data_IF_317817350281
#
_entry.id   IF_317817350281
#
_cell.length_a   1.000
_cell.length_b   1.000
_cell.length_c   1.000
_cell.angle_alpha   90.00
_cell.angle_beta   90.00
_cell.angle_gamma   90.00
#
_symmetry.space_group_name_H-M   'P 1'
#
loop_
_entity.id
_entity.type
_entity.pdbx_description
1 polymer ?
#
# COMPACT_ATOMS: atom_id res chain seq x y z
N UNK A 1 -0.04 -63.71 19.46
CA UNK A 1 -1.04 -62.95 20.65
C UNK A 1 -1.65 -61.69 19.32
N UNK A 2 -2.36 -61.74 18.90
CA UNK A 2 -2.97 -61.19 18.05
C UNK A 2 -3.03 -59.55 18.03
N UNK A 3 -2.69 -59.00 17.66
CA UNK A 3 -3.09 -57.06 17.50
C UNK A 3 -4.86 -56.82 17.30
N UNK A 4 -5.49 -56.19 17.89
CA UNK A 4 -6.52 -55.78 17.26
C UNK A 4 -6.67 -53.90 16.55
N UNK A 5 -7.15 -54.16 15.29
CA UNK A 5 -7.17 -52.85 15.12
C UNK A 5 -8.01 -51.83 15.48
N UNK A 6 -7.79 -50.69 15.95
CA UNK A 6 -8.88 -49.34 16.40
C UNK A 6 -9.53 -49.38 15.29
N UNK A 7 -10.84 -48.80 15.53
CA UNK A 7 -12.23 -48.78 14.81
C UNK A 7 -11.57 -47.33 13.70
N UNK A 8 -11.74 -47.30 12.29
CA UNK A 8 -12.40 -46.21 11.79
C UNK A 8 -13.26 -45.24 12.44
N UNK A 9 -12.90 -44.30 12.55
CA UNK A 9 -14.68 -43.12 12.06
C UNK A 9 -14.74 -42.53 11.16
N UNK A 10 -15.74 -43.15 10.18
CA UNK A 10 -16.48 -42.66 9.10
C UNK A 10 -17.05 -41.15 9.68
N UNK A 11 -16.73 -39.97 9.49
CA UNK A 11 -16.58 -38.68 9.36
C UNK A 11 -17.70 -38.44 7.83
N UNK A 12 -18.94 -38.84 7.92
CA UNK A 12 -19.84 -38.44 6.87
C UNK A 12 -19.81 -37.25 6.16
N UNK A 13 -19.00 -37.17 5.08
CA UNK A 13 -19.37 -35.90 4.47
C UNK A 13 -20.69 -35.51 3.97
N UNK A 14 -21.83 -36.04 3.84
CA UNK A 14 -22.67 -35.97 3.59
C UNK A 14 -24.17 -34.56 4.39
N UNK A 15 -23.51 -34.00 5.78
CA UNK A 15 -24.54 -33.25 6.28
C UNK A 15 -23.81 -32.07 6.13
N UNK A 16 -23.30 -31.82 5.60
CA UNK A 16 -22.76 -30.03 4.52
C UNK A 16 -22.98 -29.93 3.66
N UNK A 17 -23.72 -30.84 2.72
CA UNK A 17 -24.44 -30.48 1.54
C UNK A 17 -25.56 -29.44 1.34
N UNK A 18 -26.69 -30.30 2.17
CA UNK A 18 -28.01 -30.30 2.39
C UNK A 18 -28.71 -28.59 2.82
N UNK A 19 -27.81 -28.05 3.85
CA UNK A 19 -27.72 -26.67 4.88
C UNK A 19 -27.59 -25.62 3.31
N UNK A 20 -27.39 -25.84 2.05
CA UNK A 20 -27.01 -24.67 1.35
C UNK A 20 -28.29 -24.51 0.28
N UNK A 21 -29.29 -24.93 0.93
CA UNK A 21 -30.73 -25.12 -0.60
C UNK A 21 -31.69 -24.37 0.42
N UNK A 22 -31.63 -23.89 1.79
CA UNK A 22 -32.51 -23.66 2.04
C UNK A 22 -32.18 -22.04 2.28
N UNK A 23 -32.90 -21.39 1.14
CA UNK A 23 -33.22 -19.80 1.04
C UNK A 23 -35.06 -19.89 0.97
N UNK A 24 -35.58 -19.46 1.87
CA UNK A 24 -37.24 -19.52 1.97
C UNK A 24 -37.40 -18.30 1.15
N UNK A 25 -38.19 -18.74 -0.50
CA UNK A 25 -39.23 -17.84 -1.21
C UNK A 25 -40.08 -17.72 -0.09
N UNK A 26 -39.94 -16.57 -0.15
CA UNK A 26 -41.23 -15.70 0.40
C UNK A 26 -41.98 -15.69 -1.12
N UNK A 27 -43.47 -16.31 -0.97
CA UNK A 27 -43.98 -15.74 -2.17
C UNK A 27 -44.79 -14.39 -1.76
N UNK A 28 -43.91 -13.66 -3.23
CA UNK A 28 -44.82 -12.53 -3.07
C UNK A 28 -46.10 -11.87 -3.66
N UNK A 29 -47.18 -13.31 -3.46
CA UNK A 29 -48.66 -12.69 -3.70
C UNK A 29 -49.04 -12.64 -2.47
N UNK A 30 -48.51 -12.23 -0.77
CA UNK A 30 -49.48 -11.79 0.24
C UNK A 30 -48.45 -10.42 0.47
N UNK A 31 -47.86 -9.49 -0.49
CA UNK A 31 -47.37 -8.45 0.06
C UNK A 31 -48.64 -7.32 0.17
N UNK A 32 -48.66 -6.81 1.29
CA UNK A 32 -49.63 -5.86 0.80
C UNK A 32 -49.03 -4.78 0.16
N UNK A 33 -50.11 -4.23 -0.32
CA UNK A 33 -50.30 -3.09 -1.67
C UNK A 33 -49.58 -1.76 -0.98
N UNK A 34 -48.44 -1.32 -0.61
CA UNK A 34 -48.44 0.02 -0.32
C UNK A 34 -48.45 0.94 -1.57
N UNK A 35 -49.48 1.63 -1.67
CA UNK A 35 -49.58 2.68 -2.23
C UNK A 35 -49.08 4.13 -1.47
N UNK A 36 -47.47 3.90 -2.16
CA UNK A 36 -46.83 5.18 -2.07
C UNK A 36 -47.53 6.13 -2.73
N UNK A 37 -48.22 7.30 -1.88
CA UNK A 37 -48.65 8.50 -2.61
C UNK A 37 -47.55 9.94 -2.50
N UNK A 38 -46.73 9.73 -3.40
CA UNK A 38 -45.71 10.55 -3.59
C UNK A 38 -46.09 12.34 -3.86
N UNK A 39 -46.44 13.07 -2.49
CA UNK A 39 -46.45 14.85 -2.80
C UNK A 39 -45.52 14.93 -3.59
N UNK A 40 -46.46 15.91 -4.86
CA UNK A 40 -45.33 15.95 -6.33
C UNK A 40 -44.73 17.34 -6.00
N UNK A 41 -44.79 18.15 -4.90
CA UNK A 41 -44.04 19.07 -4.49
C UNK A 41 -43.48 19.27 -4.00
N UNK A 42 -42.62 18.25 -3.08
CA UNK A 42 -41.41 18.01 -2.43
C UNK A 42 -40.26 17.68 -2.94
N UNK A 43 -40.26 16.84 -4.14
CA UNK A 43 -39.00 16.44 -4.85
C UNK A 43 -38.60 17.62 -5.36
N UNK A 44 -39.20 18.23 -5.81
CA UNK A 44 -38.50 19.14 -7.08
C UNK A 44 -37.14 19.90 -6.74
N UNK A 45 -37.18 20.47 -5.39
CA UNK A 45 -36.05 21.20 -4.74
C UNK A 45 -34.53 20.50 -4.84
N UNK A 46 -34.42 19.21 -4.99
CA UNK A 46 -33.08 18.62 -4.52
C UNK A 46 -32.45 18.13 -6.00
N UNK A 47 -31.23 19.43 -6.60
CA UNK A 47 -30.65 19.30 -7.42
C UNK A 47 -29.83 17.79 -8.00
N UNK A 48 -29.79 17.15 -6.83
CA UNK A 48 -28.52 15.76 -7.00
C UNK A 48 -29.46 14.90 -6.59
N UNK A 49 -30.76 14.30 -6.81
CA UNK A 49 -31.37 12.86 -7.16
C UNK A 49 -31.86 12.65 -8.43
N UNK A 50 -31.30 11.51 -9.10
CA UNK A 50 -32.45 11.07 -10.67
C UNK A 50 -32.72 10.50 -9.95
N UNK A 51 -34.22 10.08 -9.68
CA UNK A 51 -35.17 8.97 -9.59
C UNK A 51 -35.71 9.30 -10.74
N UNK A 52 -35.50 7.68 -11.57
CA UNK A 52 -36.11 6.96 -12.89
C UNK A 52 -36.93 5.26 -12.61
N UNK A 53 -38.33 5.65 -12.50
CA UNK A 53 -39.46 4.68 -12.50
C UNK A 53 -38.96 4.13 -13.46
N UNK A 54 -38.87 2.75 -13.40
CA UNK A 54 -38.78 2.03 -14.38
C UNK A 54 -40.70 1.21 -14.83
N UNK A 55 -41.28 0.60 -15.85
CA UNK A 55 -42.52 0.16 -16.31
C UNK A 55 -43.05 -0.84 -15.42
N UNK A 56 -41.82 -1.86 -14.79
CA UNK A 56 -41.96 -2.72 -14.06
C UNK A 56 -42.08 -2.47 -12.74
N UNK A 57 -42.11 -1.30 -12.80
CA UNK A 57 -42.37 -0.94 -10.98
C UNK A 57 -41.16 -0.87 -9.93
N UNK A 58 -39.86 -0.95 -10.63
CA UNK A 58 -38.71 -1.19 -10.27
C UNK A 58 -38.34 0.39 -9.73
N UNK A 59 -38.10 1.00 -8.46
CA UNK A 59 -37.34 2.48 -8.43
C UNK A 59 -35.55 2.19 -8.89
N UNK A 60 -35.35 3.30 -9.76
CA UNK A 60 -33.68 3.27 -10.23
C UNK A 60 -33.52 4.37 -9.45
N UNK A 61 -32.67 4.29 -8.12
CA UNK A 61 -32.26 5.63 -7.53
C UNK A 61 -30.91 5.70 -7.79
N UNK A 62 -30.59 6.51 -8.77
CA UNK A 62 -29.44 6.85 -9.31
C UNK A 62 -28.48 7.21 -7.48
N UNK A 63 -27.96 7.21 -7.01
CA UNK A 63 -26.98 7.48 -6.39
C UNK A 63 -25.48 7.64 -7.04
N UNK A 64 -25.46 7.86 -8.29
CA UNK A 64 -24.18 8.88 -8.81
C UNK A 64 -24.78 10.53 -7.89
N UNK A 65 -24.07 10.73 -6.91
CA UNK A 65 -24.00 11.68 -6.46
C UNK A 65 -23.51 12.31 -7.96
N UNK A 66 -24.19 13.65 -8.51
CA UNK A 66 -23.45 14.64 -9.58
C UNK A 66 -21.54 14.40 -9.35
N UNK A 67 -21.41 13.38 -9.10
CA UNK A 67 -19.99 12.82 -9.98
C UNK A 67 -20.71 12.12 -11.37
N UNK A 68 -20.84 13.15 -12.12
CA UNK A 68 -21.24 13.25 -13.50
C UNK A 68 -19.88 13.02 -13.82
N UNK A 69 -19.39 12.10 -14.25
CA UNK A 69 -18.39 12.23 -15.02
C UNK A 69 -17.72 13.16 -15.31
N UNK A 70 -16.56 14.11 -14.87
CA UNK A 70 -16.48 15.31 -14.57
C UNK A 70 -16.71 15.69 -16.18
N UNK A 71 -17.56 16.73 -16.35
CA UNK A 71 -17.86 17.01 -18.32
C UNK A 71 -17.08 16.96 -18.85
N UNK A 72 -16.54 15.83 -19.55
CA UNK A 72 -15.24 16.10 -20.33
C UNK A 72 -14.93 16.79 -21.08
N UNK A 73 -15.50 17.74 -20.89
CA UNK A 73 -15.35 19.03 -21.95
C UNK A 73 -13.91 19.60 -20.90
N UNK A 74 -13.32 19.96 -21.72
CA UNK A 74 -12.00 20.95 -22.00
C UNK A 74 -11.00 21.23 -20.55
N UNK A 75 -11.97 21.34 -19.55
CA UNK A 75 -11.12 21.64 -18.18
C UNK A 75 -10.33 20.43 -17.25
N UNK A 76 -10.92 19.35 -17.62
CA UNK A 76 -10.40 17.99 -16.83
C UNK A 76 -9.13 17.33 -17.87
N UNK A 77 -9.23 17.48 -18.89
CA UNK A 77 -8.60 16.93 -19.86
C UNK A 77 -7.40 16.95 -19.69
N UNK A 78 -6.55 15.79 -20.53
CA UNK A 78 -5.20 16.01 -20.80
C UNK A 78 -4.70 17.42 -21.01
N UNK A 79 -3.64 18.29 -20.18
CA UNK A 79 -2.88 19.54 -20.98
C UNK A 79 -2.21 19.46 -21.76
N UNK A 80 -0.88 18.31 -21.76
CA UNK A 80 -0.25 17.92 -22.33
C UNK A 80 0.40 18.50 -23.99
N UNK A 81 -0.67 17.91 -24.86
CA UNK A 81 -1.16 18.11 -25.81
C UNK A 81 -0.99 19.85 -26.44
N UNK A 82 -1.74 20.67 -25.56
CA UNK A 82 -1.75 21.95 -26.01
C UNK A 82 -1.10 22.87 -25.21
N UNK A 83 0.54 21.87 -24.10
CA UNK A 83 1.37 22.99 -23.76
C UNK A 83 2.42 22.91 -24.89
N UNK A 84 3.24 24.09 -24.58
CA UNK A 84 4.44 24.37 -25.45
C UNK A 84 5.98 23.60 -25.07
N UNK A 85 6.08 22.70 -25.79
CA UNK A 85 7.48 21.20 -25.68
C UNK A 85 8.60 21.75 -25.19
N UNK A 86 8.68 23.15 -24.81
CA UNK A 86 9.50 23.77 -24.34
C UNK A 86 9.62 24.20 -22.61
N UNK A 87 8.30 24.52 -22.44
CA UNK A 87 7.40 24.44 -21.01
C UNK A 87 7.29 22.95 -20.61
N UNK A 88 6.94 22.08 -21.37
CA UNK A 88 6.69 20.53 -21.14
C UNK A 88 8.54 20.30 -20.50
N UNK A 89 9.32 20.31 -20.87
CA UNK A 89 10.64 20.06 -20.91
C UNK A 89 11.19 20.69 -19.77
N UNK A 90 11.05 21.80 -19.87
CA UNK A 90 11.75 22.55 -18.31
C UNK A 90 11.14 22.05 -17.39
N UNK A 91 9.07 21.80 -16.99
CA UNK A 91 8.43 21.43 -16.03
C UNK A 91 9.03 20.17 -15.87
N UNK A 92 8.95 19.09 -16.64
CA UNK A 92 9.92 17.71 -16.54
C UNK A 92 10.94 17.47 -15.62
N UNK A 93 12.17 18.41 -16.27
CA UNK A 93 13.57 18.06 -15.83
C UNK A 93 12.83 19.15 -14.24
N UNK A 94 12.70 19.63 -13.53
CA UNK A 94 12.60 20.60 -13.11
C UNK A 94 11.85 19.39 -11.47
N UNK A 95 10.52 18.70 -11.97
CA UNK A 95 9.85 17.50 -11.61
C UNK A 95 11.06 16.81 -10.97
N UNK A 96 11.19 15.57 -11.65
CA UNK A 96 12.78 15.12 -11.75
C UNK A 96 13.79 15.30 -10.57
N UNK A 97 14.75 16.75 -11.30
CA UNK A 97 15.23 17.53 -10.03
C UNK A 97 14.68 17.46 -8.51
N UNK A 98 13.57 17.50 -8.88
CA UNK A 98 12.56 17.88 -6.99
C UNK A 98 12.32 16.65 -6.67
N UNK A 99 12.27 15.80 -7.26
CA UNK A 99 12.04 14.18 -7.00
C UNK A 99 13.74 13.93 -6.59
N UNK A 100 14.25 13.75 -7.36
CA UNK A 100 15.97 12.95 -6.78
C UNK A 100 16.35 13.54 -5.99
N UNK A 101 16.32 15.16 -5.19
CA UNK A 101 16.59 15.90 -4.30
C UNK A 101 15.77 15.56 -2.94
N UNK A 102 14.51 15.30 -3.23
CA UNK A 102 13.28 15.06 -2.25
C UNK A 102 14.02 13.39 -1.64
N UNK A 103 14.32 12.59 -2.58
CA UNK A 103 14.49 11.22 -2.29
C UNK A 103 16.04 11.30 -1.74
N UNK A 104 16.83 11.79 -1.98
CA UNK A 104 18.63 11.80 -1.18
C UNK A 104 17.99 12.57 0.35
N UNK A 105 17.17 13.39 0.18
CA UNK A 105 16.86 14.58 1.83
C UNK A 105 16.05 13.17 3.05
N UNK A 106 15.66 12.47 2.18
CA UNK A 106 15.32 11.09 3.07
C UNK A 106 16.12 9.62 3.59
N UNK A 107 16.91 9.67 2.20
CA UNK A 107 18.26 8.43 2.72
C UNK A 107 18.18 8.22 4.19
N UNK A 108 18.46 8.86 5.13
CA UNK A 108 18.85 8.17 6.40
C UNK A 108 17.46 7.56 6.99
N UNK A 109 15.98 7.91 6.64
CA UNK A 109 15.11 7.46 6.80
C UNK A 109 14.77 5.82 6.26
N UNK A 110 15.19 5.99 5.07
CA UNK A 110 15.53 4.34 3.87
C UNK A 110 16.36 3.68 4.45
N UNK A 111 17.32 4.09 5.06
CA UNK A 111 18.46 3.20 6.01
C UNK A 111 18.16 2.83 6.83
N UNK A 112 17.65 3.37 7.82
CA UNK A 112 16.77 2.60 8.93
C UNK A 112 15.69 2.09 8.74
N UNK A 113 14.69 1.71 7.86
CA UNK A 113 13.92 0.97 7.57
C UNK A 113 14.18 0.07 6.54
N UNK A 114 15.59 0.02 5.84
CA UNK A 114 16.01 -1.41 5.43
C UNK A 114 16.59 -1.54 6.58
N UNK A 115 17.29 -1.23 7.63
CA UNK A 115 17.70 -2.12 8.55
C UNK A 115 16.37 -2.98 9.32
N UNK A 116 15.76 -2.45 9.58
CA UNK A 116 14.22 -2.80 10.24
C UNK A 116 13.88 -4.01 9.43
N UNK A 117 14.00 -4.13 7.96
CA UNK A 117 13.56 -5.20 7.21
C UNK A 117 14.83 -6.39 7.51
N UNK A 118 15.99 -6.31 7.79
CA UNK A 118 16.71 -7.31 8.39
C UNK A 118 16.23 -7.43 9.49
N UNK A 119 16.25 -6.85 10.31
CA UNK A 119 16.07 -7.05 12.08
C UNK A 119 14.55 -7.95 12.16
N UNK A 120 13.69 -8.20 11.31
CA UNK A 120 12.45 -9.41 10.71
C UNK A 120 13.02 -10.64 11.10
N UNK A 121 14.36 -11.22 10.60
CA UNK A 121 14.85 -12.80 10.56
C UNK A 121 13.99 -13.67 10.15
N UNK A 122 13.56 -12.81 8.90
CA UNK A 122 12.92 -13.52 8.14
C UNK A 122 13.99 -14.69 7.27
N UNK A 123 15.33 -14.08 6.81
CA UNK A 123 16.57 -15.07 6.15
C UNK A 123 17.42 -15.30 6.95
N UNK A 124 17.88 -16.60 7.22
CA UNK A 124 19.22 -17.08 7.75
C UNK A 124 20.65 -16.53 6.64
N UNK A 125 21.16 -15.52 7.85
CA UNK A 125 22.80 -15.02 7.28
C UNK A 125 23.53 -15.84 7.13
N UNK A 126 24.45 -16.33 6.22
CA UNK A 126 25.66 -17.26 6.04
C UNK A 126 26.88 -16.36 6.70
N UNK A 127 27.45 -16.81 7.88
CA UNK A 127 28.31 -15.92 8.48
C UNK A 127 29.83 -16.32 8.66
N UNK A 128 30.97 -16.06 8.45
CA UNK A 128 32.14 -16.38 7.96
C UNK A 128 32.92 -15.77 9.10
N UNK A 129 32.19 -14.35 10.18
CA UNK A 129 33.25 -13.57 11.23
C UNK A 129 31.86 -14.13 12.38
N UNK A 130 32.54 -14.43 13.66
CA UNK A 130 34.14 -14.11 14.04
C UNK A 130 34.66 -15.49 14.03
N UNK A 131 34.45 -16.34 13.10
CA UNK A 131 34.78 -17.43 12.53
C UNK A 131 33.78 -18.77 11.14
N UNK A 132 34.29 -19.58 10.77
CA UNK A 132 33.50 -19.92 9.43
C UNK A 132 32.98 -20.91 9.73
N UNK A 133 31.05 -20.73 9.77
CA UNK A 133 30.00 -21.74 10.23
C UNK A 133 29.62 -20.62 11.44
N UNK A 134 30.05 -20.00 11.93
CA UNK A 134 29.06 -18.93 12.90
C UNK A 134 27.57 -18.67 12.91
N UNK A 135 26.87 -18.97 13.98
CA UNK A 135 25.38 -18.54 13.92
C UNK A 135 25.19 -17.64 13.03
N UNK A 136 24.00 -17.54 11.88
CA UNK A 136 23.39 -16.41 11.27
C UNK A 136 21.90 -16.21 11.77
N UNK A 137 21.67 -16.98 12.61
CA UNK A 137 20.57 -16.42 13.80
C UNK A 137 19.87 -15.35 13.93
N UNK A 138 18.67 -14.50 13.32
CA UNK A 138 18.32 -13.46 13.75
C UNK A 138 17.08 -13.81 15.12
N UNK A 139 17.05 -13.00 16.08
CA UNK A 139 15.85 -13.08 17.21
C UNK A 139 14.53 -12.17 16.59
N UNK A 140 14.00 -13.01 16.48
CA UNK A 140 12.49 -12.67 15.54
C UNK A 140 11.58 -11.59 16.53
N UNK A 141 11.91 -10.94 17.41
CA UNK A 141 11.25 -9.94 18.70
C UNK A 141 10.43 -8.89 17.36
N UNK A 142 11.16 -8.41 16.43
CA UNK A 142 10.51 -7.50 15.71
C UNK A 142 9.59 -7.92 15.28
N UNK A 143 9.32 -8.54 14.01
CA UNK A 143 8.64 -9.73 13.45
C UNK A 143 6.94 -10.40 14.48
N UNK A 144 7.20 -10.68 15.45
CA UNK A 144 6.39 -10.49 16.59
C UNK A 144 5.73 -9.91 16.57
N UNK A 145 6.34 -8.56 16.94
CA UNK A 145 5.53 -7.61 17.52
C UNK A 145 4.87 -6.92 16.41
N UNK A 146 5.47 -7.12 15.06
CA UNK A 146 4.74 -6.25 13.97
C UNK A 146 3.63 -7.21 13.53
N UNK A 147 3.56 -8.70 13.42
CA UNK A 147 2.45 -9.84 13.55
C UNK A 147 1.01 -9.94 14.63
N UNK A 148 1.87 -9.48 15.31
CA UNK A 148 0.67 -9.44 16.60
C UNK A 148 0.34 -8.02 16.70
N UNK A 149 0.50 -7.35 16.34
CA UNK A 149 0.02 -5.90 15.87
C UNK A 149 -1.01 -6.03 15.03
N UNK A 150 -0.29 -6.60 13.99
CA UNK A 150 -1.59 -6.79 12.58
C UNK A 150 -2.83 -7.44 12.77
N UNK A 151 -2.36 -8.93 13.74
CA UNK A 151 -3.36 -9.86 13.90
C UNK A 151 -4.53 -8.94 15.10
N UNK A 152 -4.19 -8.54 15.65
CA UNK A 152 -5.28 -7.56 16.53
C UNK A 152 -6.11 -6.21 15.60
N UNK A 153 -5.42 -5.65 15.21
CA UNK A 153 -5.73 -4.28 14.66
C UNK A 153 -6.45 -5.06 13.57
N UNK A 154 -6.42 -5.87 12.66
CA UNK A 154 -7.28 -6.20 11.51
C UNK A 154 -8.54 -6.65 11.98
N UNK A 155 -8.69 -7.90 13.73
CA UNK A 155 -9.75 -8.05 13.75
C UNK A 155 -10.81 -6.67 14.61
N UNK A 156 -9.93 -6.03 14.74
CA UNK A 156 -10.93 -4.63 15.50
C UNK A 156 -11.65 -3.69 14.42
N UNK A 157 -10.64 -3.47 13.36
CA UNK A 157 -10.75 -2.86 12.51
C UNK A 157 -12.14 -3.16 11.19
N UNK A 158 -11.75 -4.40 11.20
CA UNK A 158 -12.95 -5.12 10.07
C UNK A 158 -13.76 -6.48 10.79
N UNK A 159 -14.10 -5.69 11.42
CA UNK A 159 -15.11 -6.81 12.49
C UNK A 159 -16.01 -7.90 11.32
N UNK A 160 -16.74 -8.66 11.29
CA UNK A 160 -17.70 -9.47 10.45
C UNK A 160 -19.01 -8.49 9.93
N UNK A 161 -19.43 -7.29 10.69
CA UNK A 161 -20.48 -6.36 10.46
C UNK A 161 -20.22 -5.28 9.83
N UNK A 162 -18.67 -5.59 9.27
CA UNK A 162 -18.17 -4.21 8.63
C UNK A 162 -17.90 -3.37 9.06
N UNK A 163 -16.36 -2.67 8.72
CA UNK A 163 -16.47 -1.46 9.50
C UNK A 163 -17.04 -0.62 9.52
N UNK A 164 -17.87 0.04 8.27
CA UNK A 164 -18.41 1.27 8.51
C UNK A 164 -19.68 1.15 9.65
N UNK A 165 -19.85 2.48 10.41
CA UNK A 165 -21.02 2.58 11.49
C UNK A 165 -21.04 4.41 10.72
N UNK A 166 -22.44 4.10 11.04
CA UNK A 166 -23.30 5.29 10.69
C UNK A 166 -23.81 6.31 11.83
N UNK A 167 -23.26 7.65 12.24
CA UNK A 167 -24.22 8.20 13.56
C UNK A 167 -24.94 9.46 12.82
N UNK A 168 -26.15 9.82 13.28
CA UNK A 168 -26.58 10.76 13.09
C UNK A 168 -26.65 11.93 14.14
N UNK A 169 -26.18 13.13 13.21
CA UNK A 169 -25.84 14.64 13.79
C UNK A 169 -26.86 15.41 13.97
N UNK A 170 -28.09 16.13 14.85
CA UNK A 170 -28.83 16.40 15.11
C UNK A 170 -30.13 16.04 15.46
N UNK A 171 -31.32 16.11 15.18
CA UNK A 171 -32.80 15.52 15.52
C UNK A 171 -32.91 14.40 14.61
N UNK A 172 -32.71 13.58 15.64
CA UNK A 172 -33.19 11.56 15.39
C UNK A 172 -34.35 11.56 14.78
N UNK A 173 -34.81 11.10 13.48
CA UNK A 173 -36.26 11.01 13.54
C UNK A 173 -36.34 9.48 12.53
N UNK A 174 -37.15 8.79 12.50
CA UNK A 174 -37.51 7.08 11.89
C UNK A 174 -36.88 7.56 10.39
N UNK A 175 -37.53 8.02 10.03
CA UNK A 175 -36.70 8.40 8.76
C UNK A 175 -35.03 8.86 8.66
N UNK A 176 -34.75 9.31 8.91
CA UNK A 176 -32.66 9.43 9.07
C UNK A 176 -32.42 8.07 9.95
N UNK A 177 -32.78 7.60 10.54
CA UNK A 177 -32.42 6.15 11.35
C UNK A 177 -32.49 4.75 10.04
N UNK A 178 -33.66 4.92 9.23
CA UNK A 178 -33.65 4.08 8.50
C UNK A 178 -32.51 4.61 7.26
N UNK A 179 -32.50 6.02 6.77
CA UNK A 179 -31.32 6.26 6.02
C UNK A 179 -29.93 5.79 6.33
N UNK A 180 -29.83 6.08 7.81
CA UNK A 180 -28.46 5.62 8.20
C UNK A 180 -28.01 4.36 8.19
N UNK A 181 -29.25 4.04 8.15
CA UNK A 181 -29.75 2.26 8.23
C UNK A 181 -28.86 1.57 6.74
N UNK A 182 -29.61 2.24 5.90
CA UNK A 182 -29.01 2.15 4.18
C UNK A 182 -28.03 2.59 3.77
N UNK A 183 -27.67 3.70 3.90
CA UNK A 183 -26.04 4.39 4.37
C UNK A 183 -24.86 3.37 4.36
N UNK A 184 -25.25 2.98 5.29
CA UNK A 184 -23.87 1.56 6.45
C UNK A 184 -24.21 0.26 5.96
N UNK A 185 -25.20 -0.11 5.15
CA UNK A 185 -25.09 -1.30 4.51
C UNK A 185 -24.87 -1.30 2.94
N UNK A 186 -24.82 0.12 2.83
CA UNK A 186 -24.77 0.29 0.87
C UNK A 186 -23.21 0.56 1.49
N UNK A 187 -22.11 1.28 2.16
CA UNK A 187 -21.05 1.78 2.44
C UNK A 187 -19.89 0.41 2.60
N UNK A 188 -21.06 -0.78 3.51
CA UNK A 188 -20.15 -1.82 4.05
C UNK A 188 -20.20 -2.39 2.64
N UNK A 189 -21.13 -3.35 1.93
CA UNK A 189 -20.66 -3.74 0.45
C UNK A 189 -20.55 -3.12 -0.05
N UNK A 190 -19.60 -1.89 -0.70
CA UNK A 190 -18.90 -0.77 -1.47
C UNK A 190 -17.71 -1.62 -1.09
N UNK A 191 -17.54 -1.57 0.07
CA UNK A 191 -15.70 -1.90 0.89
C UNK A 191 -15.05 -3.03 1.18
N UNK A 192 -16.33 -3.75 1.05
CA UNK A 192 -16.19 -5.50 1.44
C UNK A 192 -16.52 -6.22 0.25
N UNK A 193 -17.09 -5.86 -0.54
CA UNK A 193 -17.89 -6.64 -1.62
C UNK A 193 -17.46 -6.46 -3.44
N UNK A 194 -17.64 -5.05 -3.28
CA UNK A 194 -17.00 -4.01 -4.62
C UNK A 194 -15.36 -3.98 -4.57
N UNK A 195 -15.00 -3.24 -3.76
CA UNK A 195 -13.59 -2.76 -3.49
C UNK A 195 -13.04 -4.24 -2.91
N UNK A 196 -12.44 -5.08 -4.24
CA UNK A 196 -12.05 -6.86 -3.87
C UNK A 196 -10.47 -6.30 -3.46
N UNK A 197 -9.51 -5.55 -3.72
CA UNK A 197 -8.57 -5.33 -2.75
C UNK A 197 -8.66 -4.27 -1.44
N UNK A 198 -9.46 -3.77 -1.30
CA UNK A 198 -9.55 -3.41 0.08
C UNK A 198 -9.16 -4.13 1.30
N UNK A 199 -9.90 -5.43 1.02
CA UNK A 199 -9.05 -6.07 2.79
C UNK A 199 -7.70 -6.58 2.56
N UNK A 200 -7.49 -7.14 1.39
CA UNK A 200 -6.38 -7.82 1.29
C UNK A 200 -5.23 -6.67 1.18
N UNK A 201 -5.40 -5.55 0.77
CA UNK A 201 -4.45 -4.79 1.33
C UNK A 201 -4.01 -3.73 2.49
N UNK A 202 -5.47 -4.18 2.92
CA UNK A 202 -5.17 -3.10 4.72
C UNK A 202 -4.79 -4.67 5.59
N UNK A 203 -5.27 -5.78 5.40
CA UNK A 203 -4.37 -6.10 5.82
C UNK A 203 -2.78 -6.33 5.59
N UNK A 204 -2.57 -5.87 4.21
CA UNK A 204 -0.55 -5.46 4.07
C UNK A 204 -0.51 -4.38 4.83
N UNK A 205 -1.38 -3.09 4.47
CA UNK A 205 -1.32 -1.86 5.32
C UNK A 205 -0.58 -2.46 6.80
N UNK A 206 -1.72 -3.18 7.48
CA UNK A 206 -1.02 -3.29 9.08
C UNK A 206 0.24 -3.93 9.03
N UNK A 207 0.52 -4.75 8.61
CA UNK A 207 2.14 -5.02 8.47
C UNK A 207 3.17 -4.14 8.16
N UNK A 208 2.97 -3.02 7.28
CA UNK A 208 3.63 -2.45 7.15
C UNK A 208 3.80 -1.29 7.99
N UNK A 209 2.56 -0.65 8.27
CA UNK A 209 2.35 0.78 9.50
C UNK A 209 3.35 0.26 11.01
N UNK A 210 3.27 -0.66 11.42
CA UNK A 210 4.12 -0.33 13.05
C UNK A 210 5.43 -0.95 12.28
N UNK A 211 5.74 -1.29 10.93
CA UNK A 211 7.30 -1.34 10.95
C UNK A 211 8.18 -0.30 10.58
N UNK A 212 7.33 0.26 9.60
CA UNK A 212 7.83 1.48 8.69
C UNK A 212 7.77 2.79 9.72
N UNK A 213 6.47 2.92 10.62
CA UNK A 213 6.00 4.02 11.36
C UNK A 213 5.29 4.88 10.33
N UNK A 214 4.87 4.92 8.99
CA UNK A 214 4.17 5.99 8.15
C UNK A 214 3.38 4.50 7.30
N UNK A 215 2.24 4.23 6.49
CA UNK A 215 2.03 3.92 5.41
C UNK A 215 0.94 5.30 5.12
N UNK A 216 0.36 4.92 3.65
CA UNK A 216 -0.77 5.76 2.72
C UNK A 216 -1.45 4.76 1.93
N UNK A 217 -2.81 5.24 1.64
CA UNK A 217 -3.75 4.89 1.20
C UNK A 217 -4.46 5.72 0.06
N UNK A 218 -4.47 5.42 -1.10
CA UNK A 218 -4.53 6.28 -2.17
C UNK A 218 -6.03 5.88 -2.78
N UNK A 219 -7.39 6.99 -2.68
CA UNK A 219 -8.47 6.40 -2.68
C UNK A 219 -9.08 7.24 -4.17
N UNK A 220 -9.71 6.72 -5.27
CA UNK A 220 -9.61 7.49 -6.49
C UNK A 220 -10.73 6.32 -7.30
N UNK A 221 -11.54 7.09 -8.19
CA UNK A 221 -12.83 6.44 -8.74
C UNK A 221 -11.81 6.28 -10.03
N UNK A 222 -11.76 4.41 -10.20
CA UNK A 222 -10.85 3.44 -11.93
C UNK A 222 -11.98 4.09 -12.46
N UNK A 223 -11.49 4.49 -14.03
CA UNK A 223 -12.53 4.40 -14.79
C UNK A 223 -12.84 2.90 -15.91
N UNK A 224 -11.29 2.49 -15.95
CA UNK A 224 -11.30 1.57 -16.32
C UNK A 224 -12.39 -0.06 -15.77
N UNK A 225 -12.27 -0.09 -14.38
CA UNK A 225 -12.88 -0.85 -13.42
C UNK A 225 -14.55 0.29 -13.18
N UNK A 226 -15.05 1.22 -13.44
CA UNK A 226 -15.60 1.08 -13.27
C UNK A 226 -16.67 1.80 -11.62
N UNK A 227 -15.30 2.04 -10.76
CA UNK A 227 -15.97 1.52 -9.28
C UNK A 227 -14.86 2.55 -8.55
N UNK A 228 -15.51 2.69 -7.76
CA UNK A 228 -13.96 3.74 -6.34
C UNK A 228 -13.30 2.56 -5.98
N UNK A 229 -11.44 2.57 -5.83
CA UNK A 229 -10.51 1.99 -5.69
C UNK A 229 -9.74 2.61 -4.46
N UNK A 230 -9.42 1.53 -3.47
CA UNK A 230 -8.58 1.74 -2.53
C UNK A 230 -7.36 1.27 -2.43
N UNK A 231 -6.55 1.81 -2.84
CA UNK A 231 -4.89 1.18 -3.17
C UNK A 231 -4.02 1.63 -1.86
N UNK A 232 -3.34 0.21 -1.51
CA UNK A 232 -2.28 0.46 -0.28
C UNK A 232 -0.81 0.79 -0.65
N UNK A 233 -0.39 2.34 -1.02
CA UNK A 233 1.24 2.50 -1.19
C UNK A 233 1.96 3.09 0.18
N UNK A 234 2.93 2.05 -0.10
CA UNK A 234 3.75 2.02 1.09
C UNK A 234 4.77 3.27 0.87
N UNK A 235 5.38 3.48 1.99
CA UNK A 235 6.05 4.67 2.71
C UNK A 235 7.16 4.80 1.41
N UNK A 236 7.92 4.00 1.34
CA UNK A 236 8.76 4.20 0.34
C UNK A 236 8.80 5.11 -1.33
N UNK A 237 7.21 4.63 -1.78
CA UNK A 237 6.86 4.35 -2.73
C UNK A 237 5.83 6.14 -2.65
N UNK A 238 5.76 7.10 -1.44
CA UNK A 238 5.08 8.50 -1.48
C UNK A 238 6.35 8.96 -0.85
N UNK A 239 7.12 10.54 -1.51
CA UNK A 239 8.28 11.14 -1.33
C UNK A 239 7.63 12.51 -1.18
N UNK A 240 7.91 13.05 -0.28
CA UNK A 240 7.47 14.73 -0.17
C UNK A 240 8.81 15.67 0.64
N UNK A 241 8.43 16.91 0.05
CA UNK A 241 9.68 17.75 0.33
C UNK A 241 9.75 17.77 1.98
N UNK A 242 11.33 17.87 2.21
CA UNK A 242 11.34 17.96 3.76
C UNK A 242 10.66 19.00 4.67
N UNK A 243 10.41 20.23 4.11
CA UNK A 243 9.18 21.22 4.70
C UNK A 243 7.90 20.67 5.08
N UNK A 244 7.43 20.00 4.65
CA UNK A 244 6.02 19.00 4.66
C UNK A 244 5.93 18.64 5.97
N UNK A 245 4.30 18.87 6.47
CA UNK A 245 4.44 18.29 7.80
C UNK A 245 3.45 17.72 7.29
N UNK A 246 2.53 17.68 6.48
CA UNK A 246 0.84 17.14 6.44
C UNK A 246 0.67 17.09 4.71
N UNK A 247 -0.16 16.11 4.07
CA UNK A 247 -0.34 16.05 2.38
C UNK A 247 -1.35 17.41 1.97
N UNK A 248 -2.27 18.00 3.03
CA UNK A 248 -2.69 18.86 2.33
C UNK A 248 -2.24 20.62 2.49
N UNK A 249 -0.51 20.85 2.96
CA UNK A 249 -0.05 21.81 2.81
C UNK A 249 1.24 21.57 2.12
N UNK A 250 1.47 20.09 1.79
CA UNK A 250 2.67 19.82 1.00
C UNK A 250 2.49 20.56 -0.32
N UNK A 251 3.29 21.30 -0.82
CA UNK A 251 3.33 21.51 -2.23
C UNK A 251 3.68 20.81 -3.47
N UNK A 252 4.41 19.55 -2.90
CA UNK A 252 4.86 18.35 -4.07
C UNK A 252 4.99 17.60 -3.07
N UNK A 253 3.71 16.05 -3.75
CA UNK A 253 3.99 14.97 -3.33
C UNK A 253 3.83 13.83 -4.61
N UNK A 254 5.12 13.49 -4.25
CA UNK A 254 5.56 11.75 -5.72
C UNK A 254 5.15 11.06 -5.45
N UNK A 255 4.43 10.33 -6.22
CA UNK A 255 3.82 8.73 -6.00
C UNK A 255 4.71 8.10 -7.28
N UNK A 256 5.64 7.14 -6.90
CA UNK A 256 6.21 6.40 -7.55
C UNK A 256 5.22 5.11 -8.04
N UNK A 257 4.77 4.93 -9.47
CA UNK A 257 4.01 3.86 -9.79
C UNK A 257 4.87 2.88 -10.66
N UNK A 258 4.84 1.67 -10.26
CA UNK A 258 5.78 0.88 -11.46
C UNK A 258 4.64 0.04 -12.73
N UNK A 259 4.65 0.36 -14.09
CA UNK A 259 3.50 -0.06 -14.76
C UNK A 259 4.09 -0.45 -15.89
N UNK A 260 3.40 -2.38 -16.55
CA UNK A 260 4.29 -2.84 -17.27
C UNK A 260 3.58 -2.24 -18.66
N UNK A 261 4.47 -2.12 -19.84
CA UNK A 261 4.59 -1.70 -21.09
C UNK A 261 3.14 -1.96 -21.58
N UNK A 262 2.30 -3.23 -20.80
CA UNK A 262 0.92 -3.24 -21.50
C UNK A 262 0.21 -2.41 -21.24
N UNK A 263 0.19 -2.01 -20.11
CA UNK A 263 -0.42 -1.38 -18.99
C UNK A 263 -0.72 -0.27 -19.53
N UNK A 264 0.89 0.43 -19.58
CA UNK A 264 0.78 1.79 -20.43
C UNK A 264 0.60 2.16 -21.76
N UNK A 265 -0.05 1.28 -22.49
CA UNK A 265 -0.19 1.30 -23.78
C UNK A 265 -1.56 1.36 -23.88
N UNK A 266 -2.55 0.32 -22.84
CA UNK A 266 -4.17 0.66 -22.91
C UNK A 266 -4.24 1.83 -22.29
N UNK A 267 -3.25 2.71 -21.44
CA UNK A 267 -3.94 3.78 -20.78
C UNK A 267 -3.87 4.91 -21.77
N UNK A 268 -2.41 4.84 -22.97
CA UNK A 268 -2.42 6.01 -23.92
C UNK A 268 -3.36 5.77 -25.30
N UNK A 269 -3.75 4.22 -25.60
CA UNK A 269 -4.40 4.33 -26.05
C UNK A 269 -6.33 4.45 -25.56
N UNK A 270 -6.42 4.80 -24.39
CA UNK A 270 -7.75 5.25 -23.71
C UNK A 270 -7.70 6.83 -23.49
N UNK A 271 -6.58 7.28 -24.16
CA UNK A 271 -6.51 9.38 -24.07
C UNK A 271 -6.36 9.25 -22.55
N UNK A 272 -5.69 8.53 -21.75
CA UNK A 272 -5.13 9.02 -20.26
C UNK A 272 -4.39 9.27 -20.42
N UNK A 273 -3.29 9.00 -20.87
CA UNK A 273 -1.99 8.96 -20.95
C UNK A 273 -1.66 9.29 -22.13
N UNK A 274 -1.08 10.77 -22.65
CA UNK A 274 -0.48 11.01 -24.31
C UNK A 274 0.63 10.16 -24.97
N UNK A 275 0.65 9.88 -25.91
CA UNK A 275 1.01 8.80 -26.93
C UNK A 275 2.37 9.32 -27.40
N UNK A 276 3.26 8.62 -26.17
CA UNK A 276 4.65 9.28 -26.17
C UNK A 276 5.13 8.10 -25.63
N UNK A 277 6.59 7.82 -26.50
CA UNK A 277 7.09 6.53 -26.29
C UNK A 277 8.07 6.58 -25.15
N UNK A 278 8.26 5.51 -24.32
CA UNK A 278 8.50 4.93 -22.96
C UNK A 278 9.26 4.06 -23.30
N UNK A 279 11.10 4.09 -22.62
CA UNK A 279 11.58 3.22 -22.56
C UNK A 279 11.56 2.34 -21.29
N UNK A 280 11.45 1.05 -21.21
CA UNK A 280 11.39 0.08 -19.92
C UNK A 280 12.25 1.03 -18.83
N UNK A 281 12.55 0.87 -17.56
CA UNK A 281 13.51 1.60 -16.34
C UNK A 281 14.89 1.14 -16.27
N UNK A 282 15.95 1.42 -16.45
CA UNK A 282 16.98 1.11 -16.36
C UNK A 282 17.69 1.49 -15.08
N UNK A 283 17.06 2.21 -14.30
CA UNK A 283 17.51 2.65 -12.83
C UNK A 283 17.29 0.95 -11.89
N UNK A 284 18.57 1.36 -11.35
CA UNK A 284 18.64 0.11 -10.05
C UNK A 284 17.24 0.04 -8.87
N UNK A 285 16.63 -1.24 -8.68
CA UNK A 285 16.19 -0.51 -7.33
C UNK A 285 16.46 -0.17 -6.19
N UNK A 286 15.45 0.23 -5.69
CA UNK A 286 15.81 0.91 -3.99
C UNK A 286 15.95 0.13 -3.37
N UNK A 287 17.53 0.41 -2.54
CA UNK A 287 17.86 -0.43 -1.65
C UNK A 287 17.04 -0.83 -0.53
N UNK A 288 15.58 -0.48 0.03
CA UNK A 288 14.43 -0.80 0.42
C UNK A 288 13.76 -2.19 0.00
N UNK A 289 13.54 -2.26 -1.68
CA UNK A 289 13.13 -2.56 -2.58
C UNK A 289 14.02 -4.54 -2.95
N UNK A 290 14.90 -4.47 -3.13
CA UNK A 290 16.55 -5.32 -2.89
C UNK A 290 16.26 -6.01 -1.96
N UNK A 291 16.06 -5.62 -0.47
CA UNK A 291 16.46 -6.14 0.79
C UNK A 291 14.69 -6.81 0.56
N UNK A 292 13.63 -5.70 0.34
CA UNK A 292 12.41 -7.06 0.11
C UNK A 292 12.48 -7.87 -0.63
N UNK A 293 13.25 -7.72 -1.92
CA UNK A 293 13.09 -8.89 -2.80
C UNK A 293 13.72 -10.04 -2.31
N UNK A 294 14.76 -9.90 -1.71
CA UNK A 294 15.60 -10.58 -0.78
C UNK A 294 14.90 -11.46 0.28
N UNK A 295 14.39 -11.05 0.87
CA UNK A 295 13.55 -11.30 2.06
C UNK A 295 12.33 -12.48 1.11
N UNK A 296 11.53 -12.30 0.59
CA UNK A 296 10.96 -12.94 -0.31
C UNK A 296 11.64 -14.11 -1.52
N UNK A 297 12.83 -13.85 -1.73
CA UNK A 297 13.80 -14.82 -2.06
C UNK A 297 12.85 -14.69 -3.62
N UNK A 298 12.66 -13.54 -4.32
CA UNK A 298 12.01 -13.02 -5.39
C UNK A 298 12.61 -12.30 -6.57
N UNK A 299 13.90 -12.21 -7.26
CA UNK A 299 14.95 -11.01 -7.92
C UNK A 299 13.83 -11.14 -9.51
N UNK A 300 14.08 -9.83 -9.66
CA UNK A 300 13.27 -9.16 -10.82
C UNK A 300 14.33 -9.69 -11.85
N UNK A 301 13.58 -10.21 -13.60
CA UNK A 301 14.21 -11.02 -14.52
C UNK A 301 14.43 -10.20 -15.64
N UNK A 302 15.41 -10.70 -16.18
CA UNK A 302 15.43 -9.57 -17.82
C UNK A 302 14.33 -9.14 -18.51
N UNK A 303 13.45 -10.41 -18.42
CA UNK A 303 11.69 -10.09 -19.22
C UNK A 303 10.95 -9.22 -18.36
N UNK A 304 11.13 -9.04 -17.12
CA UNK A 304 10.46 -7.67 -16.19
C UNK A 304 10.39 -6.80 -17.04
N UNK A 305 9.77 -6.03 -17.87
CA UNK A 305 10.15 -4.94 -18.24
C UNK A 305 8.90 -3.71 -17.44
N UNK A 306 9.51 -3.14 -16.24
CA UNK A 306 8.74 -2.31 -15.78
C UNK A 306 9.43 -0.57 -16.34
N UNK A 307 8.39 -0.13 -16.18
CA UNK A 307 8.39 1.56 -16.80
C UNK A 307 8.04 2.00 -15.37
N UNK A 308 8.74 2.73 -14.68
CA UNK A 308 9.13 3.79 -13.66
C UNK A 308 8.31 5.03 -13.66
N UNK A 309 7.27 5.26 -13.22
CA UNK A 309 6.58 7.04 -13.27
C UNK A 309 6.35 7.60 -12.15
N UNK A 310 6.56 8.84 -12.37
CA UNK A 310 6.04 9.64 -11.19
C UNK A 310 4.89 10.25 -11.20
N UNK A 311 3.89 10.18 -10.45
CA UNK A 311 2.96 11.16 -10.63
C UNK A 311 2.83 12.22 -9.48
N UNK A 312 3.31 13.17 -10.04
CA UNK A 312 3.58 14.27 -9.01
C UNK A 312 2.51 15.14 -8.98
N UNK A 313 1.77 15.66 -7.77
CA UNK A 313 0.88 15.97 -6.89
C UNK A 313 1.34 17.29 -6.62
N UNK A 314 1.64 18.55 -7.90
CA UNK A 314 2.30 19.89 -7.11
C UNK A 314 1.57 21.49 -7.80
N UNK A 315 1.82 22.10 -7.02
CA UNK A 315 1.36 23.56 -7.67
C UNK A 315 2.25 23.93 -8.30
N UNK A 316 1.55 24.44 -9.48
CA UNK A 316 2.62 24.87 -10.79
C UNK A 316 1.49 26.15 -11.06
N UNK A 317 2.68 26.69 -11.59
CA UNK A 317 2.00 28.25 -12.50
C UNK A 317 2.52 27.98 -13.91
N UNK A 318 1.36 27.62 -14.69
CA UNK A 318 1.80 26.85 -15.70
C UNK A 318 1.28 28.14 -17.08
N UNK A 319 2.37 28.00 -17.85
CA UNK A 319 2.06 28.96 -18.97
C UNK A 319 1.20 29.22 -19.77
N UNK A 320 0.19 29.96 -19.83
CA UNK A 320 -1.16 29.72 -20.97
C UNK A 320 -2.36 29.52 -20.07
N UNK A 321 -2.29 28.98 -18.77
CA UNK A 321 -3.28 28.49 -17.85
C UNK A 321 -2.81 29.08 -16.35
N UNK A 322 -2.57 30.38 -16.34
CA UNK A 322 -2.64 30.87 -15.27
C UNK A 322 -3.48 31.69 -14.36
N UNK A 323 -3.38 32.12 -13.81
CA UNK A 323 -4.67 32.47 -12.62
C UNK A 323 -4.96 33.65 -13.31
N UNK A 324 -5.67 34.37 -13.65
CA UNK A 324 -6.18 35.80 -13.78
C UNK A 324 -6.76 36.68 -12.96
N UNK A 325 -6.47 37.79 -12.47
CA UNK A 325 -6.98 38.72 -11.31
C UNK A 325 -8.37 39.44 -12.42
N UNK A 326 -8.78 40.09 -11.78
CA UNK A 326 -10.29 40.90 -12.00
C UNK A 326 -9.53 41.70 -13.38
N UNK A 327 -8.48 42.04 -13.09
CA UNK A 327 -8.03 42.83 -13.96
C UNK A 327 -7.35 42.24 -15.49
N UNK A 328 -7.20 40.94 -15.71
CA UNK A 328 -6.65 40.32 -16.44
C UNK A 328 -5.55 39.65 -16.29
N UNK A 329 -4.93 40.42 -15.93
CA UNK A 329 -3.25 40.18 -15.48
C UNK A 329 -3.18 39.03 -14.45
N UNK A 330 -2.07 37.97 -15.06
CA UNK A 330 -1.56 36.92 -14.23
C UNK A 330 -1.44 36.90 -12.55
N UNK A 331 -2.42 36.73 -11.24
CA UNK A 331 -2.14 36.74 -10.37
C UNK A 331 -0.72 35.89 -9.60
N UNK A 332 0.30 35.19 -10.34
CA UNK A 332 1.40 34.62 -9.94
C UNK A 332 1.14 33.28 -8.98
N UNK A 333 -0.58 32.59 -8.50
CA UNK A 333 -0.67 31.92 -7.68
C UNK A 333 -0.84 30.79 -8.36
N UNK A 334 0.34 29.85 -7.73
CA UNK A 334 0.43 28.24 -8.57
C UNK A 334 -0.76 27.63 -7.93
N UNK A 335 -1.24 26.66 -9.68
CA UNK A 335 -2.84 26.04 -9.10
C UNK A 335 -2.03 24.68 -9.17
N UNK A 336 -2.74 23.44 -8.10
CA UNK A 336 -2.76 22.43 -8.08
C UNK A 336 -3.14 21.88 -9.60
N UNK A 337 -2.00 20.96 -9.50
CA UNK A 337 -1.51 20.08 -11.09
C UNK A 337 -1.64 18.86 -10.73
N UNK A 338 -1.96 17.31 -11.08
CA UNK A 338 -1.26 15.95 -11.27
C UNK A 338 -0.32 15.58 -12.65
N UNK A 339 0.69 15.97 -12.26
CA UNK A 339 1.88 15.44 -13.70
C UNK A 339 2.28 14.17 -13.57
N UNK A 340 2.08 13.51 -14.65
CA UNK A 340 2.83 12.47 -14.51
C UNK A 340 3.95 12.42 -15.27
N UNK A 341 5.23 12.20 -15.04
CA UNK A 341 6.23 11.81 -15.99
C UNK A 341 7.26 10.88 -15.59
N UNK A 342 7.86 9.91 -16.90
CA UNK A 342 8.85 8.90 -16.54
C UNK A 342 10.02 9.28 -15.81
N UNK A 343 10.31 8.71 -15.17
CA UNK A 343 11.41 8.80 -14.29
C UNK A 343 12.64 8.70 -15.16
N UNK A 344 13.37 7.93 -15.88
CA UNK A 344 14.26 7.45 -16.97
C UNK A 344 14.03 8.68 -17.95
N UNK A 345 12.71 8.42 -18.82
CA UNK A 345 13.24 9.40 -20.19
C UNK A 345 12.93 11.02 -19.87
N UNK A 346 12.37 11.52 -18.77
CA UNK A 346 11.78 12.96 -18.72
C UNK A 346 10.20 13.18 -19.32
N UNK A 347 9.71 12.04 -19.80
CA UNK A 347 8.75 11.65 -20.97
C UNK A 347 7.76 12.68 -20.01
N UNK A 348 6.57 13.58 -20.51
CA UNK A 348 5.57 14.38 -19.74
C UNK A 348 4.29 13.52 -19.81
N UNK A 349 3.77 12.76 -19.70
CA UNK A 349 2.57 11.99 -20.13
C UNK A 349 1.24 12.03 -19.71
N UNK A 350 0.49 12.85 -18.71
CA UNK A 350 -0.42 13.53 -18.39
C UNK A 350 0.18 15.15 -17.78
N UNK A 351 -0.56 15.90 -18.10
CA UNK A 351 -1.00 17.21 -17.14
C UNK A 351 -2.18 17.58 -17.12
N UNK A 352 -2.61 17.09 -15.88
CA UNK A 352 -4.40 17.38 -15.15
C UNK A 352 -4.83 18.42 -14.14
N UNK A 353 -5.46 19.32 -14.36
CA UNK A 353 -6.14 19.90 -12.86
C UNK A 353 -6.45 19.33 -11.66
N UNK A 354 -6.22 19.82 -10.54
CA UNK A 354 -5.98 18.63 -9.45
C UNK A 354 -6.95 19.53 -8.39
N UNK A 355 -8.28 20.39 -8.83
CA UNK A 355 -9.12 21.06 -7.98
C UNK A 355 -10.13 21.38 -8.66
N UNK A 356 -11.39 21.47 -8.34
CA UNK A 356 -12.74 21.53 -8.88
C UNK A 356 -12.86 23.28 -9.35
N UNK A 357 -13.72 23.33 -10.45
CA UNK A 357 -13.25 24.06 -11.66
C UNK A 357 -14.41 25.59 -10.62
N UNK A 358 -15.13 25.14 -10.31
CA UNK A 358 -16.14 26.44 -9.67
C UNK A 358 -15.39 26.60 -7.67
N UNK A 359 -14.30 26.16 -7.57
CA UNK A 359 -14.33 26.79 -6.38
C UNK A 359 -12.98 27.70 -6.25
N UNK A 360 -13.40 28.90 -5.45
CA UNK A 360 -12.65 29.92 -5.72
C UNK A 360 -11.52 30.29 -4.91
N UNK A 361 -11.03 29.23 -4.07
CA UNK A 361 -9.48 28.92 -3.48
C UNK A 361 -9.05 27.73 -3.87
N UNK A 362 -9.21 27.40 -5.11
CA UNK A 362 -8.07 26.23 -6.04
C UNK A 362 -7.79 25.16 -4.82
N UNK A 363 -8.91 24.32 -4.15
CA UNK A 363 -8.46 23.34 -3.12
C UNK A 363 -8.05 22.21 -3.78
N UNK A 364 -6.60 21.82 -3.38
CA UNK A 364 -6.05 20.96 -3.88
C UNK A 364 -7.39 19.36 -3.51
N UNK A 365 -7.73 19.04 -4.53
CA UNK A 365 -8.57 17.43 -4.52
C UNK A 365 -7.15 16.24 -3.58
N UNK A 366 -7.85 15.65 -2.76
CA UNK A 366 -6.66 15.15 -1.54
C UNK A 366 -6.86 13.38 -2.19
N UNK A 367 -6.55 12.71 -2.85
CA UNK A 367 -6.47 11.28 -3.25
C UNK A 367 -5.79 10.40 -2.03
N UNK A 368 -4.56 10.94 -1.16
CA UNK A 368 -3.85 10.21 -0.69
C UNK A 368 -4.33 10.41 0.93
N UNK A 369 -4.09 9.19 1.77
CA UNK A 369 -5.05 8.99 3.10
C UNK A 369 -3.26 8.56 3.82
N UNK A 370 -3.03 9.16 4.77
CA UNK A 370 -1.68 9.17 5.46
C UNK A 370 -2.17 8.82 7.04
N UNK A 371 -1.31 6.87 7.33
CA UNK A 371 -1.86 6.43 8.21
C UNK A 371 -0.36 7.17 9.08
N UNK A 372 -0.10 6.97 10.35
CA UNK A 372 1.16 7.19 11.19
C UNK A 372 1.04 5.88 12.44
N UNK A 373 1.67 5.30 12.46
CA UNK A 373 1.71 4.24 13.92
C UNK A 373 2.30 5.32 14.97
N UNK A 374 3.21 6.19 15.29
CA UNK A 374 3.13 6.87 16.05
C UNK A 374 3.71 8.21 15.44
N UNK A 375 2.75 9.20 15.66
CA UNK A 375 2.91 10.67 15.17
C UNK A 375 4.92 10.61 15.54
N UNK A 376 5.53 10.92 14.31
CA UNK A 376 6.90 12.05 14.86
C UNK A 376 7.23 12.83 14.95
N UNK A 377 8.53 13.67 14.54
CA UNK A 377 8.59 15.02 14.49
C UNK A 377 8.42 15.96 13.19
N UNK A 378 8.01 15.02 12.43
CA UNK A 378 8.21 15.36 10.99
C UNK A 378 6.91 14.69 10.17
N UNK A 379 6.73 14.87 8.80
CA UNK A 379 6.01 14.13 7.82
C UNK A 379 5.86 12.33 8.30
N UNK A 380 6.82 11.65 7.98
CA UNK A 380 7.06 10.66 8.62
C UNK A 380 6.70 10.04 10.25
N UNK A 381 6.15 8.80 10.52
CA UNK A 381 5.74 8.78 11.78
C UNK A 381 6.80 8.14 12.06
N UNK A 382 7.46 7.41 13.58
CA UNK A 382 8.07 6.50 13.92
C UNK A 382 7.37 4.94 14.04
N UNK A 383 7.80 3.74 13.65
CA UNK A 383 7.60 2.52 13.75
C UNK A 383 8.15 1.91 15.11
N UNK A 384 8.03 0.63 14.91
CA UNK A 384 8.35 -0.18 16.03
C UNK A 384 10.06 -0.58 15.92
N UNK A 385 10.45 -0.25 14.42
CA UNK A 385 11.97 -0.16 14.64
C UNK A 385 12.98 0.54 15.25
N UNK A 386 12.24 2.35 15.21
CA UNK A 386 12.66 3.15 15.98
C UNK A 386 12.77 2.57 17.28
N UNK A 387 11.73 2.31 17.40
CA UNK A 387 11.38 1.94 19.32
C UNK A 387 12.47 0.42 19.91
N UNK A 388 11.99 -0.64 19.44
CA UNK A 388 12.86 -1.93 19.68
C UNK A 388 13.58 -2.53 18.69
N UNK A 389 14.34 -1.66 17.57
CA UNK A 389 14.98 -2.15 16.90
C UNK A 389 16.53 -2.17 17.25
N UNK A 390 16.78 -1.71 18.35
CA UNK A 390 18.40 -1.45 19.08
C UNK A 390 18.28 -2.64 20.21
N UNK A 391 17.04 -2.94 20.81
CA UNK A 391 16.78 -3.87 21.57
C UNK A 391 16.76 -5.14 20.78
N UNK A 392 16.09 -5.30 19.19
CA UNK A 392 16.15 -6.37 18.89
C UNK A 392 17.40 -6.44 18.56
N UNK A 393 18.87 -5.98 17.86
CA UNK A 393 19.51 -5.77 17.93
C UNK A 393 20.58 -6.36 18.39
N UNK A 394 20.15 -5.67 20.23
CA UNK A 394 21.20 -6.30 21.25
C UNK A 394 20.71 -8.22 21.16
N UNK A 395 19.61 -8.30 21.26
CA UNK A 395 18.87 -9.69 21.33
C UNK A 395 19.37 -10.33 20.66
N UNK A 396 19.52 -10.39 19.37
CA UNK A 396 20.54 -10.93 18.06
C UNK A 396 21.58 -11.08 18.53
N UNK A 397 22.57 -10.20 18.57
CA UNK A 397 23.39 -10.37 18.90
C UNK A 397 24.12 -11.54 20.33
N UNK A 398 23.24 -11.13 21.55
CA UNK A 398 23.28 -11.94 22.42
C UNK A 398 23.29 -13.72 22.14
N UNK A 399 22.28 -13.60 21.35
CA UNK A 399 21.76 -15.07 20.87
C UNK A 399 22.69 -15.72 20.29
N UNK A 400 23.06 -14.77 19.46
CA UNK A 400 24.55 -15.56 18.50
C UNK A 400 25.90 -15.82 19.23
N UNK A 401 26.29 -14.82 20.34
CA UNK A 401 27.66 -15.07 21.15
C UNK A 401 27.20 -16.51 22.23
N UNK A 402 25.60 -16.68 22.42
CA UNK A 402 25.74 -17.76 23.20
C UNK A 402 25.57 -19.28 22.21
N UNK A 403 25.28 -18.80 21.27
CA UNK A 403 25.00 -20.22 19.91
C UNK A 403 26.76 -20.75 19.73
N UNK A 404 27.71 -19.32 19.37
CA UNK A 404 28.78 -19.08 19.10
C UNK A 404 29.71 -19.97 19.97
N UNK A 405 29.41 -19.64 21.19
CA UNK A 405 29.90 -19.96 22.18
C UNK A 405 30.17 -21.30 22.57
N UNK A 406 28.62 -21.91 22.77
CA UNK A 406 27.95 -22.92 22.26
C UNK A 406 29.02 -24.29 21.39
N UNK A 407 29.04 -23.67 20.30
CA UNK A 407 29.36 -23.97 18.91
C UNK A 407 31.28 -24.84 19.65
N UNK A 408 31.72 -23.27 19.60
CA UNK A 408 33.06 -23.81 20.35
C UNK A 408 33.49 -24.23 21.52
N UNK A 409 32.55 -24.00 22.70
CA UNK A 409 33.26 -25.11 23.74
C UNK A 409 32.64 -26.56 23.31
N UNK A 410 32.12 -26.83 22.03
CA UNK A 410 31.74 -28.44 22.37
C UNK A 410 32.65 -28.85 20.87
N UNK A 411 33.62 -27.65 19.91
CA UNK A 411 34.66 -28.06 18.87
C UNK A 411 35.63 -27.50 19.24
N UNK A 412 36.25 -27.74 20.39
CA UNK A 412 37.74 -26.75 20.96
C UNK A 412 38.80 -26.88 20.11
N UNK A 413 38.98 -25.57 19.24
CA UNK A 413 39.80 -26.06 18.17
C UNK A 413 41.18 -25.59 18.91
N UNK A 414 42.56 -26.72 18.06
CA UNK A 414 44.06 -26.43 19.28
C UNK A 414 44.81 -26.43 18.57
N UNK A 415 46.01 -26.15 18.81
CA UNK A 415 47.49 -26.76 18.12
C UNK A 415 47.61 -27.66 17.94
N UNK A 416 48.40 -28.15 17.32
CA UNK A 416 48.83 -29.74 16.78
C UNK A 416 50.16 -29.24 16.56
N UNK A 417 50.96 -29.91 17.25
CA UNK A 417 52.59 -29.96 17.15
C UNK A 417 52.81 -30.65 15.44
N UNK A 418 54.02 -30.29 14.95
CA UNK A 418 54.62 -30.99 14.03
C UNK A 418 55.02 -31.86 14.06
N UNK A 419 54.17 -32.98 13.58
CA UNK A 419 55.09 -34.37 14.26
C UNK A 419 54.26 -35.54 15.39
N UNK A 420 53.29 -34.93 16.06
CA UNK A 420 52.66 -35.39 16.82
C UNK A 420 51.70 -36.31 15.76
N UNK A 421 51.43 -37.94 16.02
CA UNK A 421 50.46 -38.69 15.81
C UNK A 421 49.58 -39.23 16.63
N UNK A 422 48.43 -38.78 16.02
CA UNK A 422 46.90 -39.06 16.51
C UNK A 422 46.55 -40.54 16.06
N UNK A 423 46.79 -41.66 17.07
CA UNK A 423 45.58 -42.55 16.62
C UNK A 423 44.44 -42.08 15.93
N UNK A 424 43.76 -42.80 14.85
CA UNK A 424 42.70 -42.72 14.19
C UNK A 424 42.51 -40.68 13.93
N UNK A 425 43.82 -40.24 13.23
CA UNK A 425 43.16 -38.78 12.92
C UNK A 425 42.60 -38.70 11.72
N UNK A 426 41.69 -39.83 11.03
CA UNK A 426 40.68 -39.45 10.20
C UNK A 426 39.31 -39.65 10.49
N UNK A 427 39.23 -39.93 11.79
CA UNK A 427 37.90 -39.36 12.23
C UNK A 427 37.85 -38.48 13.18
N UNK A 428 36.35 -38.18 12.85
CA UNK A 428 36.39 -36.66 13.59
C UNK A 428 36.24 -36.81 15.23
N UNK A 429 36.43 -36.37 15.67
CA UNK A 429 36.39 -36.06 17.41
C UNK A 429 34.38 -36.49 18.26
N UNK A 430 33.81 -37.25 18.47
CA UNK A 430 33.24 -37.14 19.32
C UNK A 430 33.49 -36.58 20.85
N UNK A 431 31.94 -35.96 21.41
CA UNK A 431 31.78 -34.89 22.05
C UNK A 431 31.85 -36.14 23.29
N UNK A 432 33.19 -35.72 24.10
CA UNK A 432 33.87 -36.38 25.92
C UNK A 432 34.73 -37.53 25.40
N UNK A 433 35.59 -37.71 24.52
CA UNK A 433 36.23 -38.52 23.65
C UNK A 433 37.56 -37.91 24.07
N UNK A 434 38.44 -38.66 24.46
CA UNK A 434 39.93 -38.97 24.90
C UNK A 434 40.27 -39.41 23.62
N UNK A 435 41.91 -38.94 23.11
CA UNK A 435 42.39 -39.70 21.82
C UNK A 435 44.03 -40.16 22.65
N UNK A 436 44.69 -40.86 22.78
CA UNK A 436 45.88 -41.43 23.23
C UNK A 436 46.80 -40.48 21.98
N UNK A 437 47.58 -39.81 22.67
CA UNK A 437 48.65 -39.02 21.85
C UNK A 437 49.95 -39.70 21.81
N UNK A 438 50.60 -40.23 20.85
CA UNK A 438 52.35 -40.48 21.20
C UNK A 438 53.05 -39.71 20.85
N UNK A 439 53.33 -38.84 22.61
CA UNK A 439 54.47 -38.15 22.35
C UNK A 439 55.22 -38.79 21.86
N UNK A 440 56.69 -37.55 21.28
CA UNK A 440 58.11 -37.58 20.39
C UNK A 440 58.84 -38.51 21.57
#
# INVERSE_FOLDING_TARGET
MARNPLPRSNFGTSALVERRNAIPTVDLEDAPEVEVTVDDETIMDDPELKIEFEEDGGVVIDFDPVMSAPDTGDFYANLVDNLDDSVVARMSSQLVEDYEANKEGRKDWEDAYRTGLELLGFQYEERSEPFRGATGVTHPLLAEAVTQFQAQAFGELLPAGGPVRTEIVGKVTQEKEDQATRVRHFMNYQITSVMKEYTPEFDQMLFYLPLSGSTFKKVYYDEFLGRAVSKFVPAEQLIVPYIATDLETAENVTHIIQITENELRKKQIAGFYADVEVSPSQSEPSEVREEMDDITGVEPTIVDKEITLLECHVDLDLEGYEDLGDDGEPTGIKLPYIVTVSEDSGAVLSVRRNYTKDDPNYKKNQYFVHFKFLPGFGFYGLGLIHMIGGLSRTATAALRQLIDAGTLSNLPAGFKARGLRIRNDDDPLSPGEFRDVDAP
#
